data_IF_407785672650
#
_entry.id   IF_407785672650
#
_cell.length_a   1.000
_cell.length_b   1.000
_cell.length_c   1.000
_cell.angle_alpha   90.00
_cell.angle_beta   90.00
_cell.angle_gamma   90.00
#
_symmetry.space_group_name_H-M   'P 1'
#
loop_
_entity.id
_entity.type
_entity.pdbx_description
1 polymer ?
#
# COMPACT_ATOMS: atom_id res chain seq x y z
N UNK A 1 -16.79 -19.11 -4.22
CA UNK A 1 -15.50 -18.82 -3.98
C UNK A 1 -14.19 -19.43 -4.56
N UNK A 2 -12.96 -19.46 -5.32
CA UNK A 2 -12.31 -20.65 -5.80
C UNK A 2 -11.83 -21.30 -4.61
N UNK A 3 -12.17 -22.33 -4.17
CA UNK A 3 -10.98 -22.92 -3.24
C UNK A 3 -9.66 -23.14 -3.40
N UNK A 4 -9.00 -22.40 -2.45
CA UNK A 4 -7.22 -22.45 -2.12
C UNK A 4 -6.93 -23.24 -1.67
N UNK A 5 -5.43 -23.79 -1.62
CA UNK A 5 -5.49 -24.73 -0.84
C UNK A 5 -4.77 -24.20 0.11
N UNK A 6 -4.46 -24.41 1.52
CA UNK A 6 -4.32 -23.54 2.65
C UNK A 6 -2.69 -24.70 3.16
N UNK A 7 -2.02 -23.94 3.93
CA UNK A 7 -0.84 -24.89 5.13
C UNK A 7 -1.47 -25.35 6.35
N UNK A 8 -0.97 -26.27 6.77
CA UNK A 8 -1.77 -27.08 8.40
C UNK A 8 -1.82 -26.15 8.98
N UNK A 9 -1.72 -24.70 9.12
CA UNK A 9 -1.73 -23.47 9.86
C UNK A 9 -3.03 -22.91 9.81
N UNK A 10 -3.67 -23.02 8.80
CA UNK A 10 -4.91 -22.63 7.79
C UNK A 10 -4.48 -21.36 7.08
N UNK A 11 -3.21 -21.03 7.00
CA UNK A 11 -2.60 -20.09 5.96
C UNK A 11 -2.95 -19.96 4.42
N UNK A 12 -2.95 -19.48 3.30
CA UNK A 12 -3.40 -19.43 2.09
C UNK A 12 -1.99 -19.95 1.84
N UNK A 13 -1.87 -21.09 0.83
CA UNK A 13 -0.62 -21.80 0.13
C UNK A 13 -0.23 -20.89 -1.40
N UNK A 14 0.75 -19.94 -1.64
CA UNK A 14 1.07 -19.27 -2.33
C UNK A 14 1.75 -19.60 -3.53
N UNK A 15 3.03 -20.59 -3.13
CA UNK A 15 3.86 -21.09 -3.98
C UNK A 15 3.63 -22.19 -5.35
N UNK A 16 4.05 -21.62 -6.36
CA UNK A 16 3.63 -22.13 -7.42
C UNK A 16 2.48 -21.70 -8.47
N UNK A 17 1.88 -20.20 -7.59
CA UNK A 17 0.57 -19.92 -8.19
C UNK A 17 1.04 -18.97 -9.05
N UNK A 18 0.19 -19.08 -10.85
CA UNK A 18 0.42 -17.99 -11.84
C UNK A 18 -0.05 -16.64 -11.24
N UNK A 19 0.45 -16.04 -12.12
CA UNK A 19 0.37 -14.45 -11.74
C UNK A 19 -1.28 -14.05 -12.01
N UNK A 20 -1.99 -14.82 -12.39
CA UNK A 20 -3.70 -14.47 -12.72
C UNK A 20 -4.10 -15.28 -11.16
N UNK A 21 -3.71 -16.11 -10.93
CA UNK A 21 -4.24 -16.62 -10.24
C UNK A 21 -3.91 -16.15 -8.45
N UNK A 22 -2.15 -16.22 -8.79
CA UNK A 22 -2.33 -15.07 -7.50
C UNK A 22 -2.86 -14.19 -7.02
N UNK A 23 -2.79 -13.20 -8.10
CA UNK A 23 -3.97 -11.92 -7.82
C UNK A 23 -5.01 -12.85 -7.53
N UNK A 24 -5.84 -13.20 -7.91
CA UNK A 24 -6.80 -13.92 -7.74
C UNK A 24 -7.23 -14.35 -6.39
N UNK A 25 -6.18 -14.87 -5.54
CA UNK A 25 -6.22 -15.23 -4.11
C UNK A 25 -6.30 -14.28 -3.33
N UNK A 26 -5.37 -13.38 -3.65
CA UNK A 26 -5.37 -11.78 -3.11
C UNK A 26 -6.26 -11.10 -2.71
N UNK A 27 -7.25 -11.12 -4.08
CA UNK A 27 -8.66 -10.31 -4.00
C UNK A 27 -9.36 -11.23 -3.01
N UNK A 28 -9.53 -12.69 -3.31
CA UNK A 28 -10.25 -13.26 -2.07
C UNK A 28 -9.42 -12.86 -0.58
N UNK A 29 -8.22 -12.75 -0.29
CA UNK A 29 -7.79 -12.72 0.64
C UNK A 29 -8.33 -11.35 2.06
N UNK A 30 -8.66 -10.22 0.65
CA UNK A 30 -8.84 -8.93 0.67
C UNK A 30 -10.56 -8.72 1.27
N UNK A 31 -11.39 -9.57 0.22
CA UNK A 31 -12.57 -9.98 0.76
C UNK A 31 -13.08 -10.54 2.10
N UNK A 32 -12.53 -11.33 2.37
CA UNK A 32 -12.46 -12.05 3.53
C UNK A 32 -11.85 -11.23 4.96
N UNK A 33 -10.43 -10.75 4.63
CA UNK A 33 -10.38 -9.70 6.02
C UNK A 33 -11.15 -8.44 5.90
N UNK A 34 -12.32 -7.93 5.09
CA UNK A 34 -12.95 -7.13 5.23
C UNK A 34 -14.35 -7.62 5.56
N UNK A 35 -14.77 -8.57 5.44
CA UNK A 35 -15.99 -9.43 5.94
C UNK A 35 -15.11 -9.41 7.57
N UNK A 36 -14.68 -10.16 7.90
CA UNK A 36 -13.95 -10.26 9.09
C UNK A 36 -14.10 -8.86 10.03
N UNK A 37 -13.48 -7.71 9.38
CA UNK A 37 -13.35 -6.35 9.90
C UNK A 37 -14.81 -5.76 10.37
N UNK A 38 -15.60 -5.69 9.25
CA UNK A 38 -17.17 -5.47 9.31
C UNK A 38 -17.84 -6.07 10.27
N UNK A 39 -17.86 -7.95 10.37
CA UNK A 39 -18.32 -8.20 11.54
C UNK A 39 -17.60 -8.18 13.10
N UNK A 40 -16.78 -7.14 12.96
CA UNK A 40 -15.89 -7.16 14.51
C UNK A 40 -15.98 -5.68 14.86
N UNK A 41 -16.52 -4.82 14.84
CA UNK A 41 -16.77 -3.19 15.30
C UNK A 41 -17.52 -2.47 15.19
N UNK A 42 -18.95 -2.11 16.87
CA UNK A 42 -19.07 -0.99 16.08
C UNK A 42 -18.62 0.09 17.50
N UNK A 43 -17.86 -0.68 18.65
CA UNK A 43 -17.95 0.41 19.74
C UNK A 43 -16.32 0.99 19.91
N UNK A 44 -15.50 1.16 19.25
CA UNK A 44 -13.76 1.02 19.20
C UNK A 44 -13.28 1.90 18.32
N UNK A 45 -13.86 2.28 17.31
CA UNK A 45 -13.19 2.91 16.22
C UNK A 45 -12.56 4.39 16.50
N UNK A 46 -12.02 5.18 15.57
CA UNK A 46 -11.44 6.49 16.07
C UNK A 46 -11.38 7.16 14.74
N UNK A 47 -12.22 7.05 14.00
CA UNK A 47 -12.67 8.05 12.57
C UNK A 47 -11.90 9.39 12.68
N UNK A 48 -11.97 10.34 11.37
CA UNK A 48 -11.81 11.41 11.24
C UNK A 48 -12.73 12.18 12.36
N UNK A 49 -14.23 11.59 12.19
CA UNK A 49 -15.30 12.26 12.56
C UNK A 49 -14.86 12.23 13.97
N UNK A 50 -14.55 11.31 14.72
CA UNK A 50 -14.36 10.69 15.81
C UNK A 50 -13.52 11.74 16.62
N UNK A 51 -12.69 12.00 15.69
CA UNK A 51 -11.23 12.38 16.05
C UNK A 51 -11.55 14.15 16.81
N UNK A 52 -12.72 14.45 16.47
CA UNK A 52 -12.89 16.42 16.59
C UNK A 52 -13.54 16.78 17.93
N UNK A 53 -14.55 16.03 17.98
CA UNK A 53 -16.00 16.31 18.72
C UNK A 53 -16.25 15.21 19.43
N UNK A 54 -15.57 14.73 20.99
CA UNK A 54 -15.72 13.51 22.31
C UNK A 54 -16.42 14.07 23.43
N UNK A 55 -17.03 13.63 23.63
CA UNK A 55 -17.43 14.00 25.31
C UNK A 55 -16.67 13.07 26.08
N UNK A 56 -16.17 13.00 27.09
CA UNK A 56 -15.46 12.35 28.12
C UNK A 56 -15.57 10.87 27.80
N UNK A 57 -17.31 10.28 28.21
CA UNK A 57 -17.96 8.90 27.90
C UNK A 57 -16.48 8.23 26.88
N UNK A 58 -16.90 8.92 25.57
CA UNK A 58 -16.89 8.59 24.20
C UNK A 58 -14.87 7.81 24.21
N UNK A 59 -14.40 8.54 25.11
CA UNK A 59 -12.89 8.72 25.20
C UNK A 59 -12.55 7.37 25.98
N UNK A 60 -13.23 7.14 27.22
CA UNK A 60 -13.23 5.61 28.05
C UNK A 60 -13.70 4.64 26.81
N UNK A 61 -14.55 4.70 26.05
CA UNK A 61 -15.01 3.70 24.99
C UNK A 61 -13.90 3.13 24.22
N UNK A 62 -12.78 3.87 24.07
CA UNK A 62 -11.90 3.51 23.22
C UNK A 62 -10.74 2.80 23.89
N UNK A 63 -10.27 1.93 25.12
CA UNK A 63 -10.12 1.20 25.73
C UNK A 63 -8.79 1.37 26.30
N UNK A 64 -7.58 0.60 26.57
CA UNK A 64 -6.34 0.89 27.02
C UNK A 64 -5.33 1.35 25.54
N UNK A 65 -4.59 2.31 26.79
CA UNK A 65 -2.66 2.47 25.74
C UNK A 65 -2.43 1.17 26.35
N UNK A 66 -1.32 0.91 25.54
CA UNK A 66 -0.20 -0.20 25.47
C UNK A 66 0.53 -0.43 26.88
N UNK A 67 0.18 0.68 27.78
CA UNK A 67 1.01 0.93 29.34
C UNK A 67 -0.25 0.74 30.14
N UNK A 68 -1.51 0.17 29.66
CA UNK A 68 -2.54 0.30 30.12
C UNK A 68 -3.40 1.18 30.74
N UNK A 69 -3.41 2.21 30.40
CA UNK A 69 -3.84 3.83 31.67
C UNK A 69 -5.15 4.02 29.95
N UNK A 70 -5.68 4.87 30.18
CA UNK A 70 -6.87 4.87 29.24
C UNK A 70 -6.34 6.72 28.61
N UNK A 71 -7.28 6.39 27.34
CA UNK A 71 -7.39 7.65 26.51
C UNK A 71 -7.96 8.65 27.00
N UNK A 72 -7.10 10.04 26.87
CA UNK A 72 -7.57 11.05 27.26
C UNK A 72 -7.77 11.74 25.96
N UNK A 73 -8.62 13.18 26.40
CA UNK A 73 -8.92 14.29 25.50
C UNK A 73 -7.34 14.67 24.89
N UNK A 74 -6.33 14.42 26.20
CA UNK A 74 -4.69 15.32 25.30
C UNK A 74 -4.81 14.34 23.72
N UNK A 75 -4.44 12.77 24.50
CA UNK A 75 -4.05 12.17 23.49
C UNK A 75 -4.92 12.24 21.97
N UNK A 76 -6.44 12.78 22.00
CA UNK A 76 -7.16 12.72 21.05
C UNK A 76 -6.72 14.15 20.03
N UNK A 77 -6.44 15.40 21.23
CA UNK A 77 -5.79 16.41 20.12
C UNK A 77 -4.89 16.32 19.73
N UNK A 78 -3.95 15.43 20.66
CA UNK A 78 -2.47 14.84 19.93
C UNK A 78 -2.64 13.84 18.41
N UNK A 79 -3.71 13.06 18.22
CA UNK A 79 -3.83 12.25 17.22
C UNK A 79 -4.41 13.15 15.74
N UNK A 80 -5.58 14.13 16.43
CA UNK A 80 -5.86 15.05 15.25
C UNK A 80 -4.53 15.70 15.12
N UNK A 81 -3.75 16.42 15.48
CA UNK A 81 -2.32 17.14 15.11
C UNK A 81 -1.70 16.34 14.28
N UNK A 82 -1.54 15.25 14.46
CA UNK A 82 -0.69 13.96 14.16
C UNK A 82 -1.47 13.80 12.45
N UNK A 83 -2.62 14.06 12.56
CA UNK A 83 -3.20 13.57 11.13
C UNK A 83 -3.28 14.71 10.52
N UNK A 84 -3.64 16.20 10.63
CA UNK A 84 -3.45 17.20 10.07
C UNK A 84 -1.89 17.63 9.43
N UNK A 85 -0.78 17.18 10.65
CA UNK A 85 0.53 16.96 9.86
C UNK A 85 0.94 16.26 8.71
N UNK A 86 0.02 15.12 8.41
CA UNK A 86 0.62 14.17 7.98
C UNK A 86 -0.15 14.28 6.66
N UNK A 87 -1.66 15.05 6.46
CA UNK A 87 -2.18 16.21 5.77
C UNK A 87 -1.53 16.88 4.59
N UNK A 88 -0.46 17.63 5.63
CA UNK A 88 0.01 18.98 5.05
C UNK A 88 1.14 18.54 4.67
N UNK A 89 2.18 17.67 5.71
CA UNK A 89 3.49 16.92 5.01
C UNK A 89 3.30 15.88 3.26
N UNK A 90 1.80 15.77 2.95
CA UNK A 90 1.96 14.82 1.84
C UNK A 90 1.32 15.90 0.64
N UNK A 91 0.97 17.15 0.81
CA UNK A 91 0.54 17.43 0.04
C UNK A 91 -1.17 16.50 -0.38
N UNK A 92 -2.02 16.30 0.87
CA UNK A 92 -3.72 15.42 0.82
C UNK A 92 -4.12 16.04 -0.95
N UNK A 93 -4.17 17.09 -0.77
CA UNK A 93 -5.25 17.64 -2.63
C UNK A 93 -4.44 17.02 -3.58
N UNK A 94 -3.53 16.30 -3.78
CA UNK A 94 -2.65 15.78 -4.76
C UNK A 94 -2.49 14.10 -4.52
N UNK A 95 -2.73 12.94 -5.45
CA UNK A 95 -2.93 11.87 -5.47
C UNK A 95 -1.11 11.18 -5.24
N UNK A 96 -1.35 10.23 -4.41
CA UNK A 96 0.39 9.39 -4.35
C UNK A 96 1.18 10.23 -3.81
N UNK A 97 2.48 9.86 -3.89
CA UNK A 97 3.71 9.90 -3.40
C UNK A 97 4.61 9.36 -4.40
N UNK A 98 6.08 10.35 -4.24
CA UNK A 98 7.05 9.87 -4.91
C UNK A 98 8.10 8.82 -4.44
N UNK A 99 8.91 8.56 -4.89
CA UNK A 99 9.96 7.71 -4.37
C UNK A 99 10.68 8.52 -3.22
N UNK A 100 11.57 9.44 -3.76
CA UNK A 100 12.31 10.42 -2.52
C UNK A 100 11.23 10.57 -1.49
N UNK A 101 9.86 10.68 -1.28
CA UNK A 101 9.31 11.56 -0.59
C UNK A 101 8.94 9.77 0.04
N UNK A 102 9.01 9.04 -0.67
CA UNK A 102 8.41 7.72 0.19
C UNK A 102 9.86 7.15 1.23
N UNK A 103 11.11 7.67 0.43
CA UNK A 103 12.37 7.13 1.30
C UNK A 103 12.32 7.71 2.66
N UNK A 104 12.32 9.37 2.30
CA UNK A 104 12.56 9.91 3.45
C UNK A 104 11.48 9.91 4.47
N UNK A 105 10.51 9.58 4.32
CA UNK A 105 9.61 9.16 5.45
C UNK A 105 9.57 7.99 5.93
N UNK A 106 9.98 7.29 5.80
CA UNK A 106 10.28 5.78 6.20
C UNK A 106 11.08 5.51 7.07
N UNK A 107 10.74 4.76 7.62
CA UNK A 107 11.88 4.58 9.22
C UNK A 107 13.10 3.69 8.65
N UNK A 108 14.06 4.23 9.79
CA UNK A 108 15.63 3.70 8.99
C UNK A 108 15.56 1.95 9.08
N UNK A 109 15.02 1.77 9.88
CA UNK A 109 14.71 0.10 9.93
C UNK A 109 14.00 -0.67 9.15
N UNK A 110 12.77 0.13 8.54
CA UNK A 110 12.07 -0.87 7.70
C UNK A 110 12.77 -0.61 6.23
N UNK A 111 13.99 0.30 5.59
CA UNK A 111 14.66 0.84 4.43
C UNK A 111 15.48 -0.28 4.84
N UNK A 112 16.19 -0.64 5.72
CA UNK A 112 17.34 -1.68 6.11
C UNK A 112 16.59 -2.85 5.90
N UNK A 113 15.60 -3.16 6.16
CA UNK A 113 14.71 -4.69 6.15
C UNK A 113 14.24 -5.04 4.20
N UNK A 114 14.05 -3.80 4.08
CA UNK A 114 13.51 -3.62 2.19
C UNK A 114 14.69 -3.97 1.50
N UNK A 115 16.31 -3.68 1.96
CA UNK A 115 17.57 -3.40 1.29
C UNK A 115 17.59 -4.69 1.71
N UNK A 116 17.37 -6.18 2.55
CA UNK A 116 18.32 -7.03 3.28
C UNK A 116 19.80 -6.60 3.68
N UNK A 117 19.53 -5.69 4.26
CA UNK A 117 20.81 -5.47 5.24
C UNK A 117 20.97 -5.33 6.67
N UNK A 118 20.01 -6.21 7.20
CA UNK A 118 19.70 -6.77 8.28
C UNK A 118 20.55 -8.21 8.28
N UNK A 119 20.62 -8.48 9.58
CA UNK A 119 20.75 -9.99 9.76
C UNK A 119 19.74 -11.12 10.79
N UNK A 120 18.83 -10.39 11.04
CA UNK A 120 18.23 -11.15 11.84
C UNK A 120 16.73 -11.85 11.21
N UNK A 121 16.97 -12.14 9.76
CA UNK A 121 16.36 -12.64 8.68
C UNK A 121 14.58 -12.33 8.58
N UNK A 122 15.02 -10.33 9.26
CA UNK A 122 13.61 -9.93 8.41
C UNK A 122 13.61 -8.91 7.08
N UNK A 123 14.93 -9.07 6.76
CA UNK A 123 15.09 -8.84 5.36
C UNK A 123 14.10 -9.44 4.26
N UNK A 124 14.14 -8.65 2.99
CA UNK A 124 13.50 -9.28 1.96
C UNK A 124 14.39 -9.22 0.48
N UNK A 125 13.93 -10.47 0.52
CA UNK A 125 15.23 -11.45 -0.79
C UNK A 125 14.77 -11.02 -1.92
N UNK A 126 13.55 -10.79 -2.80
CA UNK A 126 12.75 -10.85 -4.06
C UNK A 126 11.81 -10.24 -4.09
N UNK A 127 11.39 -9.83 -5.40
CA UNK A 127 10.03 -9.26 -5.51
C UNK A 127 9.74 -9.90 -7.51
N UNK A 128 8.91 -9.87 -7.63
CA UNK A 128 8.58 -10.14 -9.24
C UNK A 128 7.34 -8.55 -9.64
N UNK A 129 7.25 -8.09 -10.40
CA UNK A 129 6.18 -7.79 -11.55
C UNK A 129 5.52 -8.62 -11.75
N UNK A 130 4.19 -8.97 -11.84
CA UNK A 130 3.49 -10.57 -12.74
C UNK A 130 2.08 -9.60 -13.12
N UNK A 131 2.28 -8.60 -13.35
CA UNK A 131 1.01 -7.42 -14.08
C UNK A 131 0.62 -6.47 -13.92
N UNK A 132 -0.68 -6.19 -14.28
CA UNK A 132 -1.12 -4.36 -14.66
C UNK A 132 -2.59 -5.10 -14.26
N UNK A 133 -3.18 -4.32 -13.48
CA UNK A 133 -4.06 -3.92 -13.59
C UNK A 133 -4.31 -2.43 -13.95
N UNK A 134 -5.31 -2.49 -15.17
CA UNK A 134 -5.66 -0.81 -15.38
C UNK A 134 -4.02 -0.12 -15.65
N UNK A 135 -4.13 0.96 -14.73
CA UNK A 135 -3.10 1.87 -14.00
C UNK A 135 -2.33 1.29 -12.89
N UNK A 136 -2.66 0.05 -12.28
CA UNK A 136 -2.37 -0.73 -11.25
C UNK A 136 -1.27 -1.62 -11.81
N UNK A 137 0.17 -1.76 -10.67
CA UNK A 137 0.94 -2.80 -11.01
C UNK A 137 0.83 -3.71 -9.60
N UNK A 138 1.13 -4.86 -10.52
CA UNK A 138 0.62 -5.69 -9.07
C UNK A 138 2.31 -6.37 -9.11
N UNK A 139 2.82 -6.80 -7.89
CA UNK A 139 3.98 -7.18 -7.72
C UNK A 139 4.35 -8.34 -6.68
N UNK A 140 4.63 -9.22 -7.33
CA UNK A 140 4.82 -10.19 -5.48
C UNK A 140 5.66 -9.88 -4.71
N UNK A 141 6.01 -10.16 -3.63
CA UNK A 141 7.05 -9.79 -3.06
C UNK A 141 7.08 -11.21 -2.00
N UNK A 142 8.20 -11.82 -1.92
CA UNK A 142 8.81 -12.85 -1.40
C UNK A 142 8.81 -12.44 0.37
N UNK A 143 8.36 -12.79 0.95
CA UNK A 143 8.52 -12.58 2.52
C UNK A 143 9.70 -12.99 3.24
N UNK A 144 10.23 -12.05 4.21
CA UNK A 144 11.44 -12.55 5.30
C UNK A 144 11.32 -13.75 5.85
N UNK A 145 12.43 -14.42 5.94
CA UNK A 145 11.99 -16.06 6.79
C UNK A 145 11.61 -15.70 8.11
N UNK A 146 11.34 -14.67 9.15
CA UNK A 146 10.81 -14.49 10.23
C UNK A 146 9.22 -14.18 9.74
N UNK A 147 8.72 -13.95 8.45
CA UNK A 147 7.44 -14.06 7.93
C UNK A 147 6.64 -15.65 8.03
N UNK A 148 5.08 -15.74 8.98
CA UNK A 148 4.26 -16.41 8.63
C UNK A 148 3.91 -16.61 7.37
N UNK A 149 3.74 -15.79 6.33
CA UNK A 149 3.06 -15.72 4.86
C UNK A 149 4.47 -16.08 4.15
N UNK A 150 4.42 -16.67 3.07
CA UNK A 150 5.49 -16.87 2.41
C UNK A 150 5.46 -15.94 1.34
N UNK A 151 4.61 -15.15 0.58
CA UNK A 151 4.32 -14.10 -0.20
C UNK A 151 3.28 -12.86 0.37
N UNK A 152 3.33 -11.44 -0.09
CA UNK A 152 2.57 -10.15 -0.56
C UNK A 152 2.69 -9.72 -1.58
N UNK A 153 1.14 -9.21 -1.58
CA UNK A 153 1.11 -8.80 -3.01
C UNK A 153 1.10 -7.09 -2.72
N UNK A 154 1.76 -6.51 -3.26
CA UNK A 154 2.36 -4.60 -3.56
C UNK A 154 1.45 -4.45 -4.94
N UNK A 155 0.22 -2.88 -4.36
CA UNK A 155 -0.36 -2.72 -5.74
C UNK A 155 0.51 -1.62 -5.66
N UNK A 156 1.13 -1.35 -6.13
CA UNK A 156 1.48 0.31 -7.24
C UNK A 156 0.60 1.03 -8.34
N UNK A 157 -0.12 2.29 -7.85
CA UNK A 157 -1.12 2.81 -9.12
C UNK A 157 -0.29 4.04 -9.35
N UNK A 158 0.05 4.15 -10.64
CA UNK A 158 0.79 5.44 -11.26
C UNK A 158 -0.34 6.13 -11.50
N UNK A 159 -0.35 7.72 -11.09
CA UNK A 159 -1.29 8.44 -10.90
C UNK A 159 -1.40 9.58 -12.12
N UNK A 160 -0.02 9.41 -13.20
CA UNK A 160 -0.24 10.08 -14.16
C UNK A 160 0.04 9.39 -15.50
N UNK A 161 -0.84 8.15 -15.17
CA UNK A 161 -0.77 7.49 -16.21
C UNK A 161 -1.93 7.93 -17.84
N UNK A 162 -3.09 8.38 -17.06
CA UNK A 162 -3.74 9.18 -18.42
C UNK A 162 -2.74 10.37 -19.00
N UNK A 163 -2.35 11.05 -18.24
CA UNK A 163 -1.12 12.04 -18.77
C UNK A 163 -0.15 11.28 -19.20
N UNK A 164 0.66 10.30 -19.05
CA UNK A 164 1.09 9.31 -20.23
C UNK A 164 0.67 8.80 -21.46
N UNK A 165 -0.50 8.25 -21.46
CA UNK A 165 -1.12 7.81 -22.39
C UNK A 165 -1.20 8.61 -23.40
N UNK A 166 -1.61 10.37 -23.23
CA UNK A 166 -2.23 11.01 -23.96
C UNK A 166 -0.74 11.99 -24.97
N UNK A 167 0.43 12.04 -23.68
CA UNK A 167 1.67 12.44 -24.62
C UNK A 167 2.62 11.15 -25.45
N UNK A 168 2.11 9.77 -25.63
CA UNK A 168 2.38 9.55 -26.47
C UNK A 168 1.46 9.55 -27.64
N UNK A 169 0.66 9.33 -28.00
CA UNK A 169 -0.89 9.99 -28.95
C UNK A 169 -0.11 11.48 -29.76
N UNK A 170 0.22 12.22 -28.76
CA UNK A 170 0.68 13.39 -29.82
C UNK A 170 1.80 13.96 -30.19
N UNK A 171 3.16 13.20 -29.72
CA UNK A 171 4.03 13.95 -30.11
C UNK A 171 5.33 13.15 -29.95
N UNK A 172 5.27 12.36 -28.57
CA UNK A 172 6.43 11.58 -28.32
C UNK A 172 6.76 10.13 -28.88
N UNK A 173 7.59 9.96 -30.20
CA UNK A 173 8.06 8.41 -30.37
C UNK A 173 8.86 7.91 -29.40
N UNK A 174 9.27 7.83 -28.57
CA UNK A 174 9.87 7.44 -27.74
C UNK A 174 9.34 7.12 -26.47
N UNK A 175 8.03 5.81 -26.23
CA UNK A 175 7.59 5.32 -25.13
C UNK A 175 8.47 4.88 -23.89
N UNK A 176 9.28 4.56 -24.43
CA UNK A 176 10.37 4.35 -23.29
C UNK A 176 10.33 5.49 -22.62
N UNK A 177 10.69 7.17 -23.01
CA UNK A 177 10.95 8.17 -21.77
C UNK A 177 9.58 8.48 -21.25
N UNK A 178 8.27 8.28 -21.78
CA UNK A 178 7.68 8.62 -21.15
C UNK A 178 6.68 7.71 -20.29
N UNK A 179 7.34 6.44 -20.09
CA UNK A 179 6.89 5.19 -19.06
C UNK A 179 7.90 5.79 -17.90
N UNK A 180 9.35 6.08 -18.37
CA UNK A 180 10.32 6.20 -17.21
C UNK A 180 9.92 7.28 -16.65
N UNK A 181 9.41 8.05 -16.91
CA UNK A 181 8.63 9.63 -16.31
C UNK A 181 7.48 8.81 -15.41
N UNK A 182 6.37 7.90 -15.78
CA UNK A 182 5.32 7.82 -15.31
C UNK A 182 5.74 6.86 -13.90
N UNK A 183 6.84 6.41 -13.62
CA UNK A 183 7.19 5.27 -12.94
C UNK A 183 8.07 5.84 -11.95
N UNK A 184 8.66 7.30 -12.10
CA UNK A 184 9.47 8.18 -11.28
C UNK A 184 8.20 8.66 -10.93
N UNK A 185 7.27 9.22 -11.25
CA UNK A 185 6.29 10.37 -11.17
C UNK A 185 5.15 9.60 -9.70
N UNK A 186 4.05 10.73 -9.18
CA UNK A 186 3.69 10.17 -7.99
C UNK A 186 2.74 9.07 -8.42
N UNK A 187 3.20 8.21 -7.24
CA UNK A 187 2.26 6.67 -7.14
C UNK A 187 1.29 6.84 -5.71
N UNK A 188 0.47 5.64 -5.94
CA UNK A 188 -0.37 5.44 -4.63
C UNK A 188 0.45 3.91 -4.41
N UNK A 189 0.33 3.45 -3.11
CA UNK A 189 0.20 1.71 -2.97
C UNK A 189 -0.59 1.18 -1.54
N UNK A 190 -0.59 -0.31 -1.95
CA UNK A 190 -1.06 -0.61 -1.07
C UNK A 190 -0.70 -2.42 -0.82
N UNK A 191 -0.21 -2.51 0.66
CA UNK A 191 0.01 -4.11 0.47
C UNK A 191 -0.48 -4.71 1.71
N UNK A 192 -1.03 -5.90 1.53
CA UNK A 192 -1.46 -6.78 2.45
C UNK A 192 -0.70 -7.30 3.73
N UNK A 193 0.35 -7.24 4.15
CA UNK A 193 0.84 -7.46 5.00
C UNK A 193 0.15 -6.81 6.39
N UNK A 194 0.45 -7.27 7.33
CA UNK A 194 -0.20 -6.83 8.68
C UNK A 194 0.56 -5.59 9.05
N UNK A 195 1.97 -5.31 8.46
CA UNK A 195 2.50 -3.82 8.87
C UNK A 195 1.84 -3.02 8.47
N UNK A 196 1.44 -2.96 6.87
CA UNK A 196 1.00 -2.04 6.30
C UNK A 196 -0.62 -1.83 6.68
N UNK A 197 -1.00 -2.68 6.90
CA UNK A 197 -2.30 -3.07 6.99
C UNK A 197 -3.18 -2.22 8.56
N UNK A 198 -2.04 -2.27 9.36
CA UNK A 198 -2.52 -1.19 11.31
C UNK A 198 -1.63 -0.15 11.06
N UNK A 199 -0.36 -0.31 10.55
CA UNK A 199 0.45 1.04 11.00
C UNK A 199 0.20 2.39 10.09
N UNK A 200 0.46 1.27 8.76
CA UNK A 200 0.60 2.39 7.63
C UNK A 200 -0.57 3.08 6.67
N UNK A 201 -1.24 1.95 6.33
CA UNK A 201 -2.62 2.52 5.53
C UNK A 201 -3.27 3.42 6.28
N UNK A 202 -3.84 3.72 6.98
CA UNK A 202 -4.41 5.16 7.56
C UNK A 202 -3.07 6.61 7.10
N UNK A 203 -2.01 5.77 7.38
CA UNK A 203 -1.19 7.01 7.00
C UNK A 203 -1.25 7.43 5.64
N UNK A 204 -0.92 6.41 4.68
CA UNK A 204 -1.36 6.49 2.97
C UNK A 204 -3.20 7.17 2.84
N UNK A 205 -4.24 6.76 3.89
CA UNK A 205 -5.20 7.60 3.29
C UNK A 205 -5.33 8.52 3.79
N UNK A 206 -4.99 8.74 4.76
CA UNK A 206 -4.53 10.98 5.17
C UNK A 206 -3.79 11.41 4.07
N UNK A 207 -2.51 10.68 3.74
CA UNK A 207 -2.11 11.62 2.52
C UNK A 207 -2.31 11.85 0.94
N UNK A 208 -3.10 11.04 1.16
CA UNK A 208 -3.61 10.33 -0.55
C UNK A 208 -2.86 10.01 -1.96
N UNK A 209 -2.05 8.40 -0.70
CA UNK A 209 -1.71 8.11 -1.30
C UNK A 209 -1.46 6.20 -1.52
N UNK A 210 -3.15 6.03 -0.96
CA UNK A 210 -3.85 4.58 -0.58
C UNK A 210 -4.42 4.14 -2.03
N UNK A 211 -3.55 3.01 -2.26
CA UNK A 211 -4.82 2.16 -3.72
C UNK A 211 -5.95 1.67 -2.92
N UNK A 212 -7.23 2.11 -3.22
CA UNK A 212 -8.61 1.46 -2.56
C UNK A 212 -9.27 0.77 -4.01
N UNK A 213 -9.81 -0.17 -2.95
CA UNK A 213 -9.98 -0.93 -1.65
C UNK A 213 -9.06 -1.51 -1.31
N UNK A 214 -8.64 -1.67 0.31
CA UNK A 214 -9.28 -0.63 1.34
C UNK A 214 -9.05 0.82 1.54
N UNK A 215 -9.68 1.69 1.59
CA UNK A 215 -9.09 2.87 2.67
C UNK A 215 -9.03 2.29 4.33
N UNK A 216 -8.38 3.21 4.65
CA UNK A 216 -8.24 2.79 6.23
C UNK A 216 -8.15 4.00 7.13
N UNK A 217 -9.80 4.52 7.11
CA UNK A 217 -10.08 5.55 8.23
C UNK A 217 -9.69 5.56 9.62
N UNK A 218 -9.51 3.98 10.17
CA UNK A 218 -9.66 4.17 11.61
C UNK A 218 -8.06 4.47 12.12
N UNK A 219 -8.07 5.66 13.31
CA UNK A 219 -6.65 5.80 13.38
C UNK A 219 -5.95 4.81 14.10
N UNK A 220 -4.79 4.18 13.89
CA UNK A 220 -3.98 3.24 14.32
C UNK A 220 -3.25 3.90 15.87
N UNK A 221 -3.82 3.61 16.74
CA UNK A 221 -3.71 4.64 18.14
C UNK A 221 -3.34 3.21 19.28
N UNK A 222 -2.99 2.20 18.79
CA UNK A 222 -2.04 1.36 19.75
C UNK A 222 -1.25 0.98 18.85
N UNK A 223 -1.10 1.23 16.86
CA UNK A 223 -0.14 0.45 16.63
C UNK A 223 0.97 1.54 16.01
N UNK A 224 0.61 2.65 16.04
CA UNK A 224 1.41 3.44 15.81
C UNK A 224 0.63 4.94 15.84
N UNK A 225 0.35 5.51 16.83
CA UNK A 225 0.28 6.53 17.73
C UNK A 225 0.18 7.77 17.23
N UNK A 226 1.78 7.69 17.00
CA UNK A 226 2.33 8.87 16.11
C UNK A 226 2.58 8.90 15.14
N UNK A 227 1.74 8.13 14.40
CA UNK A 227 1.90 8.02 12.48
C UNK A 227 3.69 8.00 12.22
N UNK A 228 4.23 7.19 12.71
CA UNK A 228 5.88 7.70 12.08
C UNK A 228 5.87 6.41 11.06
N UNK A 229 6.83 6.71 10.26
CA UNK A 229 7.20 6.08 8.84
C UNK A 229 5.16 5.60 8.13
N UNK A 230 5.73 6.24 6.48
CA UNK A 230 5.02 5.47 5.98
C UNK A 230 4.70 4.23 5.02
N UNK A 231 5.57 3.23 4.72
CA UNK A 231 5.35 1.98 4.06
C UNK A 231 6.12 0.83 4.84
N UNK A 232 5.59 -0.36 4.48
CA UNK A 232 6.26 -1.56 5.22
C UNK A 232 7.41 -1.69 4.30
N UNK A 233 8.46 -2.91 4.69
CA UNK A 233 9.32 -3.14 3.84
C UNK A 233 9.17 -3.47 2.37
N UNK A 234 8.19 -4.39 2.51
CA UNK A 234 7.54 -4.70 0.56
C UNK A 234 7.09 -3.55 -0.24
N UNK A 235 6.75 -2.60 0.36
CA UNK A 235 6.25 -1.39 -0.28
C UNK A 235 7.09 -1.01 -0.96
N UNK A 236 8.75 -0.37 0.11
CA UNK A 236 9.84 0.62 0.45
C UNK A 236 10.80 -0.58 -0.85
N UNK A 237 10.94 -2.32 -1.00
CA UNK A 237 11.38 -2.62 -1.95
C UNK A 237 10.97 -3.24 -2.90
N UNK A 238 9.59 -2.64 -3.04
CA UNK A 238 8.57 -2.47 -4.53
C UNK A 238 9.18 -1.39 -5.58
N UNK A 239 8.77 -0.56 -4.51
CA UNK A 239 8.68 1.04 -5.04
C UNK A 239 10.73 1.28 -5.42
N UNK A 240 11.81 0.71 -4.56
CA UNK A 240 12.85 0.87 -5.17
C UNK A 240 13.01 -0.29 -6.45
N UNK A 241 12.65 -1.19 -6.64
CA UNK A 241 12.84 -2.15 -7.92
C UNK A 241 11.83 -1.49 -9.12
N UNK A 242 11.05 -0.81 -8.92
CA UNK A 242 10.46 0.07 -9.79
C UNK A 242 10.83 1.42 -10.32
N UNK A 243 11.63 1.63 -9.60
CA UNK A 243 12.81 2.39 -10.40
C UNK A 243 13.88 1.53 -11.20
N UNK A 244 14.01 0.72 -10.79
CA UNK A 244 15.13 0.55 -12.24
C UNK A 244 14.18 0.53 -13.82
N UNK A 245 15.03 0.71 -14.69
CA UNK A 245 14.81 0.42 -15.60
C UNK A 245 14.34 -1.00 -16.34
N UNK A 246 14.91 -2.15 -16.22
CA UNK A 246 13.95 -3.28 -16.39
C UNK A 246 13.30 -3.54 -15.79
N UNK A 247 12.23 -2.66 -14.96
CA UNK A 247 10.66 -3.50 -14.20
C UNK A 247 9.91 -2.58 -14.91
N UNK A 248 10.58 -0.97 -15.43
CA UNK A 248 9.99 0.41 -15.97
C UNK A 248 9.56 -0.23 -17.25
N UNK A 249 10.33 -1.22 -18.37
CA UNK A 249 10.19 -1.73 -19.08
C UNK A 249 9.18 -2.71 -19.37
N UNK A 250 8.89 -3.48 -18.36
CA UNK A 250 7.88 -4.58 -17.92
C UNK A 250 6.60 -3.21 -18.23
N UNK A 251 6.39 -2.64 -18.11
CA UNK A 251 5.13 -1.59 -18.18
C UNK A 251 4.65 -1.30 -19.56
N UNK A 252 6.25 -1.30 -20.29
CA UNK A 252 5.73 -0.56 -21.52
C UNK A 252 4.46 -1.40 -22.50
N UNK A 253 4.71 -2.65 -22.92
CA UNK A 253 3.70 -3.44 -23.46
C UNK A 253 1.79 -3.24 -23.17
N UNK A 254 1.84 -2.51 -21.83
CA UNK A 254 0.38 -2.90 -21.39
C UNK A 254 0.20 -1.41 -21.73
N UNK A 255 1.04 -0.52 -21.87
CA UNK A 255 0.97 0.98 -22.25
C UNK A 255 0.73 0.93 -23.72
N UNK A 256 1.28 -0.09 -24.58
CA UNK A 256 1.21 0.21 -25.81
C UNK A 256 0.41 -0.20 -26.02
N UNK A 257 -0.74 -1.66 -25.45
CA UNK A 257 -1.92 -1.73 -25.75
C UNK A 257 -3.24 -1.09 -25.58
N UNK A 258 -2.67 -0.13 -24.42
CA UNK A 258 -3.82 0.65 -23.99
C UNK A 258 -3.63 2.14 -24.96
N UNK A 259 -2.97 2.64 -25.71
CA UNK A 259 -3.14 3.92 -26.08
C UNK A 259 -4.44 3.82 -27.43
N UNK A 260 -4.48 5.11 -27.36
CA UNK A 260 -5.97 5.93 -28.27
C UNK A 260 -5.61 5.39 -29.46
N UNK A 261 -6.24 4.50 -30.45
CA UNK A 261 -5.68 4.02 -32.12
C UNK A 261 -5.49 2.79 -31.99
N UNK A 262 -5.20 2.20 -30.77
CA UNK A 262 -4.56 0.51 -31.09
C UNK A 262 -6.37 -0.42 -30.89
N UNK A 263 -7.36 0.31 -31.41
CA UNK A 263 -8.61 0.00 -31.38
C UNK A 263 -8.93 -0.24 -33.15
N UNK A 264 -7.85 -0.32 -34.13
CA UNK A 264 -8.21 -0.77 -35.03
C UNK A 264 -7.36 -2.22 -35.47
N UNK A 265 -8.35 -2.82 -36.55
CA UNK A 265 -8.13 -4.50 -36.73
C UNK A 265 -8.01 -5.66 -35.82
N UNK A 266 -9.23 -5.89 -35.86
CA UNK A 266 -9.49 -7.37 -35.02
C UNK A 266 -10.71 -7.42 -35.48
N UNK A 267 -10.89 -8.27 -36.43
CA UNK A 267 -11.76 -9.19 -37.36
C UNK A 267 -11.38 -10.56 -36.33
#
# INVERSE_FOLDING_TARGET
MTDFPRTETGRYETDGLLPREFNRLFKQITRDQQAKRRRRQAGRLLTPSLLKNKKAEEVMALGKKRDGTLFTQDDLKTFEKNRQKIRAGFHAQMAGITYPQLIASCTPIDIKRANNTVDDGSGIKTAAFIGMEQNTAIIRVTASDQSKDKHHRVKIRFEEWDTALESLSETEKNSARVIRRMCAGRVSFDCDCGRHTYWYRYIATAGNFAVSPPKEYIYPKIRNPNLTGVACKHVIHAMTRMQAGTWQMQVGPVVAEKRPGHQLWGQ
#
